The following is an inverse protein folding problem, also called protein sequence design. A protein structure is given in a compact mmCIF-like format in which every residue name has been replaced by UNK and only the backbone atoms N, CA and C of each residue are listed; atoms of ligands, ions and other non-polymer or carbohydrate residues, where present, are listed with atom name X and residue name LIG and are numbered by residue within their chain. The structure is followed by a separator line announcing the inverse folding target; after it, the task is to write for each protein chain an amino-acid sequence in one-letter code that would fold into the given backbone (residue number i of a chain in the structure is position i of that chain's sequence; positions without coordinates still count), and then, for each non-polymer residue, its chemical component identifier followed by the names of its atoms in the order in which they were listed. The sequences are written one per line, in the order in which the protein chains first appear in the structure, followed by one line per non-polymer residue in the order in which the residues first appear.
data_IF_704026220668
#
_entry.id   IF_704026220668
#
_cell.length_a   1.000
_cell.length_b   1.000
_cell.length_c   1.000
_cell.angle_alpha   90.00
_cell.angle_beta   90.00
_cell.angle_gamma   90.00
#
_symmetry.space_group_name_H-M   'P 1'
#
loop_
_entity.id
_entity.type
_entity.pdbx_description
1 polymer ?
#
# COMPACT_ATOMS: atom_id res chain seq x y z
N UNK A 1 -14.40 -0.64 8.22
CA UNK A 1 -13.42 1.02 9.04
C UNK A 1 -12.52 1.52 8.44
N UNK A 2 -12.82 3.04 7.75
CA UNK A 2 -11.56 3.60 7.67
C UNK A 2 -11.10 3.94 8.17
N UNK A 3 -9.40 3.65 8.55
CA UNK A 3 -8.58 4.37 9.53
C UNK A 3 -7.66 5.39 8.85
N UNK A 4 -7.57 6.45 9.61
CA UNK A 4 -7.24 7.70 9.69
C UNK A 4 -6.30 7.51 9.94
N UNK A 5 -4.58 7.29 9.51
CA UNK A 5 -3.53 6.96 10.31
C UNK A 5 -2.69 8.52 10.69
N UNK A 6 -2.84 8.18 12.36
CA UNK A 6 -2.35 9.15 12.76
C UNK A 6 -0.42 9.28 13.26
N UNK A 7 0.16 9.91 13.26
CA UNK A 7 2.07 10.38 13.19
C UNK A 7 2.21 9.49 13.98
N UNK A 8 1.74 8.74 14.61
CA UNK A 8 2.25 7.77 16.09
C UNK A 8 1.91 6.30 15.58
N UNK A 9 1.62 5.88 14.66
CA UNK A 9 1.33 4.45 14.35
C UNK A 9 2.57 3.58 13.57
N UNK A 10 3.02 2.68 14.70
CA UNK A 10 4.12 1.42 14.46
C UNK A 10 3.45 1.29 13.04
N UNK A 11 4.34 0.52 12.56
CA UNK A 11 4.15 -0.42 10.97
C UNK A 11 4.64 -1.48 11.80
N UNK A 12 3.49 -2.51 11.07
CA UNK A 12 4.18 -4.26 12.13
C UNK A 12 4.77 -5.03 10.27
N UNK A 13 6.09 -5.11 10.66
CA UNK A 13 6.87 -5.50 9.76
C UNK A 13 7.09 -7.93 10.00
N UNK A 14 6.31 -8.13 9.28
CA UNK A 14 6.27 -9.42 9.54
C UNK A 14 7.14 -10.50 8.91
N UNK A 15 7.66 -11.27 9.61
CA UNK A 15 8.88 -11.80 8.72
C UNK A 15 8.63 -12.66 7.28
N UNK A 16 7.04 -13.42 7.22
CA UNK A 16 7.00 -13.78 6.41
C UNK A 16 6.59 -13.18 4.76
N UNK A 17 6.56 -11.45 5.40
CA UNK A 17 6.31 -10.41 4.23
C UNK A 17 7.80 -10.49 3.50
N UNK A 18 8.80 -10.83 4.29
CA UNK A 18 10.04 -10.37 3.77
C UNK A 18 10.20 -11.92 2.67
N UNK A 19 9.54 -13.05 3.04
CA UNK A 19 9.82 -14.02 2.57
C UNK A 19 9.08 -14.04 0.98
N UNK A 20 7.96 -12.93 0.76
CA UNK A 20 7.37 -12.97 0.04
C UNK A 20 7.98 -12.12 -1.52
N UNK A 21 9.36 -12.12 -1.33
CA UNK A 21 10.33 -11.48 -2.26
C UNK A 21 10.14 -9.82 -2.40
N UNK A 22 9.35 -9.24 -1.47
CA UNK A 22 9.28 -7.91 -1.31
C UNK A 22 10.26 -7.48 -0.43
N UNK A 23 11.45 -6.09 -1.27
CA UNK A 23 12.62 -5.55 -0.56
C UNK A 23 12.09 -3.70 -0.61
N UNK A 24 13.22 -3.45 0.37
CA UNK A 24 12.89 -1.89 0.43
C UNK A 24 11.39 -0.98 0.56
N UNK A 25 11.09 -0.06 -0.10
CA UNK A 25 9.96 0.87 -0.19
C UNK A 25 8.41 -0.39 -0.47
N UNK A 26 8.86 -1.54 -1.81
CA UNK A 26 7.82 -2.14 -2.30
C UNK A 26 7.32 -3.12 -1.03
N UNK A 27 8.20 -3.48 0.03
CA UNK A 27 8.37 -4.17 1.58
C UNK A 27 7.36 -3.02 2.33
N UNK A 28 7.55 -2.10 2.37
CA UNK A 28 6.95 -1.13 3.50
C UNK A 28 5.65 -0.65 2.63
N UNK A 29 5.00 -0.35 1.81
CA UNK A 29 4.04 0.02 1.18
C UNK A 29 3.16 -1.47 1.21
N UNK A 30 3.78 -2.23 1.26
CA UNK A 30 3.21 -3.59 1.25
C UNK A 30 2.26 -3.84 3.14
N UNK A 31 3.11 -4.00 3.66
CA UNK A 31 2.89 -3.95 5.61
C UNK A 31 2.05 -2.54 5.78
N UNK A 32 1.69 -1.46 5.56
CA UNK A 32 1.05 -0.54 5.52
C UNK A 32 -0.29 -0.65 5.15
N UNK A 33 -0.52 -1.56 3.50
CA UNK A 33 -1.46 -1.27 3.01
C UNK A 33 -2.17 -2.84 3.69
N UNK A 34 -0.96 -3.65 3.99
CA UNK A 34 -1.82 -5.46 4.84
C UNK A 34 -2.24 -4.72 6.57
N UNK A 35 -1.92 -4.30 7.03
CA UNK A 35 -1.96 -3.23 8.34
C UNK A 35 -3.33 -2.81 8.36
N UNK A 36 -3.32 -2.29 7.16
CA UNK A 36 -4.99 -1.13 7.11
C UNK A 36 -6.27 -2.36 6.69
N UNK A 37 -5.69 -3.21 6.13
CA UNK A 37 -6.56 -4.10 5.94
C UNK A 37 -7.24 -3.95 4.19
N UNK A 38 -7.90 -2.43 4.41
CA UNK A 38 -8.23 -1.63 3.06
C UNK A 38 -7.52 -0.32 3.18
N UNK A 39 -6.63 -0.17 2.54
CA UNK A 39 -6.25 1.02 2.40
C UNK A 39 -6.63 1.87 1.28
N UNK A 40 -7.17 3.48 1.75
CA UNK A 40 -7.53 4.85 0.81
C UNK A 40 -7.19 6.10 1.15
N UNK A 41 -6.22 6.13 1.98
CA UNK A 41 -5.24 7.54 2.22
C UNK A 41 -4.62 8.01 1.09
N UNK A 42 -4.68 7.80 -0.25
CA UNK A 42 -4.36 8.03 -1.52
C UNK A 42 -2.46 8.19 -1.68
N UNK A 43 -1.83 8.28 -2.44
CA UNK A 43 -0.61 8.02 -2.67
C UNK A 43 0.42 9.01 -2.10
N UNK A 44 -0.11 10.13 -1.44
CA UNK A 44 0.58 11.32 -1.13
C UNK A 44 1.36 10.87 0.83
N UNK A 45 0.45 10.11 1.18
CA UNK A 45 1.08 9.42 2.65
C UNK A 45 1.70 8.63 2.20
N UNK A 46 1.60 7.49 1.38
CA UNK A 46 2.80 6.29 1.05
C UNK A 46 3.80 7.01 0.68
N UNK A 47 3.95 8.48 -0.07
CA UNK A 47 5.20 8.73 -0.83
C UNK A 47 6.15 9.60 0.37
N UNK A 48 5.39 10.37 1.18
CA UNK A 48 5.73 10.39 2.22
C UNK A 48 6.44 9.70 3.25
N UNK A 49 5.93 8.81 3.62
CA UNK A 49 6.57 7.77 4.87
C UNK A 49 7.65 6.97 4.16
N UNK A 50 7.62 6.67 2.95
CA UNK A 50 8.43 6.01 2.03
C UNK A 50 9.62 6.92 1.74
N UNK A 51 9.80 7.86 1.63
CA UNK A 51 10.72 9.26 1.46
C UNK A 51 10.95 9.20 -0.45
N UNK A 52 9.79 8.48 -1.02
CA UNK A 52 9.60 8.27 -2.38
C UNK A 52 8.77 9.81 -2.87
N UNK A 53 9.41 10.07 -4.41
CA UNK A 53 9.06 11.16 -5.51
C UNK A 53 7.05 9.96 -5.20
N UNK A 54 6.18 10.86 -5.41
CA UNK A 54 4.19 10.71 -5.84
C UNK A 54 4.65 9.79 -7.41
N UNK A 55 4.86 9.88 -8.24
CA UNK A 55 5.03 9.33 -9.73
C UNK A 55 5.67 8.47 -9.45
N UNK A 56 7.21 8.01 -8.70
CA UNK A 56 7.68 6.29 -8.20
C UNK A 56 7.18 5.62 -7.78
N UNK A 57 6.28 6.13 -6.83
CA UNK A 57 5.91 5.45 -5.65
C UNK A 57 3.84 4.71 -7.18
N UNK A 58 3.71 5.64 -7.61
CA UNK A 58 2.32 5.49 -8.22
C UNK A 58 2.64 4.09 -9.30
N UNK A 59 3.96 4.04 -9.88
CA UNK A 59 4.78 3.21 -10.32
C UNK A 59 4.81 2.36 -9.88
N UNK A 60 5.63 2.22 -8.76
CA UNK A 60 5.64 1.04 -7.84
C UNK A 60 4.45 0.29 -7.52
N UNK A 61 3.28 0.73 -6.94
CA UNK A 61 2.26 0.25 -6.73
C UNK A 61 1.69 -0.54 -7.98
N UNK A 62 1.35 0.47 -9.06
CA UNK A 62 1.11 -0.08 -9.74
C UNK A 62 1.86 -1.48 -10.82
N UNK A 63 2.86 -1.87 -10.69
CA UNK A 63 4.08 -2.68 -10.51
C UNK A 63 3.64 -3.97 -9.07
N UNK A 64 3.40 -3.45 -8.08
CA UNK A 64 3.01 -4.66 -7.27
C UNK A 64 1.60 -5.20 -7.52
N UNK A 65 0.83 -4.13 -8.13
CA UNK A 65 -0.55 -4.86 -8.35
C UNK A 65 -0.43 -5.52 -9.49
N UNK A 66 0.34 -5.49 -10.88
CA UNK A 66 0.58 -6.77 -11.72
C UNK A 66 1.35 -7.64 -11.49
N UNK A 67 2.23 -7.28 -10.66
CA UNK A 67 2.94 -8.83 -9.94
C UNK A 67 1.91 -9.70 -8.86
N UNK A 68 0.98 -9.29 -8.53
CA UNK A 68 -0.25 -9.86 -7.71
C UNK A 68 0.15 -9.80 -6.15
N UNK A 69 0.99 -8.28 -5.41
CA UNK A 69 1.02 -8.13 -4.47
C UNK A 69 -0.21 -7.43 -3.78
N UNK A 70 -0.74 -6.72 -4.49
CA UNK A 70 -1.35 -5.94 -3.78
C UNK A 70 -3.13 -6.03 -4.85
N UNK A 71 -4.30 -5.55 -4.77
CA UNK A 71 -5.56 -5.58 -5.49
C UNK A 71 -5.89 -3.81 -5.47
N UNK A 72 -5.90 -3.04 -6.60
CA UNK A 72 -6.41 -2.01 -6.57
C UNK A 72 -7.84 -1.79 -7.22
N UNK A 73 -8.64 -1.29 -6.81
CA UNK A 73 -9.97 -1.07 -6.89
C UNK A 73 -10.00 0.88 -6.78
N UNK A 74 -10.73 1.35 -7.71
CA UNK A 74 -11.02 2.73 -8.04
C UNK A 74 -12.82 3.21 -7.11
N UNK A 75 -12.77 3.91 -6.58
CA UNK A 75 -13.99 4.31 -6.79
C UNK A 75 -13.91 5.91 -7.05
N UNK A 76 -15.07 6.38 -7.81
CA UNK A 76 -15.10 7.90 -8.16
C UNK A 76 -16.70 8.13 -7.40
N UNK A 77 -16.34 9.08 -6.37
CA UNK A 77 -16.86 10.29 -5.84
C UNK A 77 -17.19 11.18 -6.02
N UNK A 78 -18.22 11.98 -6.68
CA UNK A 78 -18.07 13.44 -7.10
C UNK A 78 -17.01 13.93 -8.20
N UNK A 79 -16.53 13.09 -9.37
CA UNK A 79 -15.72 13.00 -9.93
C UNK A 79 -13.56 13.06 -9.48
N UNK A 80 -13.80 12.30 -7.82
CA UNK A 80 -12.53 12.21 -7.28
C UNK A 80 -12.43 10.62 -7.21
N UNK A 81 -11.41 10.45 -8.16
CA UNK A 81 -11.18 9.14 -8.02
C UNK A 81 -10.15 8.64 -6.49
N UNK A 82 -10.72 7.93 -5.62
CA UNK A 82 -10.44 7.13 -4.58
C UNK A 82 -9.82 5.88 -4.91
N UNK A 83 -8.31 5.49 -4.53
CA UNK A 83 -7.63 4.85 -4.88
C UNK A 83 -7.68 3.43 -3.58
N UNK A 84 -8.59 2.20 -3.85
CA UNK A 84 -8.47 1.62 -2.49
C UNK A 84 -7.85 0.55 -3.06
N UNK A 85 -6.62 -0.21 -1.85
CA UNK A 85 -5.84 -1.19 -1.86
C UNK A 85 -6.21 -1.97 -1.03
N UNK A 86 -5.69 -3.10 -1.50
CA UNK A 86 -6.17 -4.38 -0.61
C UNK A 86 -4.19 -5.44 -1.16
N UNK A 87 -3.97 -5.73 0.43
CA UNK A 87 -2.37 -6.69 0.33
C UNK A 87 -3.27 -8.14 -0.06
N UNK A 88 -2.16 -8.82 -0.99
CA UNK A 88 -3.14 -10.09 -1.23
C UNK A 88 -1.50 -10.71 -0.43
N UNK A 89 -2.20 -11.66 0.80
CA UNK A 89 -1.20 -12.64 0.66
C UNK A 89 -1.31 -14.20 0.18
N UNK A 90 -0.02 -14.61 -0.43
CA UNK A 90 -0.03 -15.61 -1.22
C UNK A 90 0.09 -16.88 -0.07
N UNK A 91 -0.74 -17.48 0.20
CA UNK A 91 -0.78 -18.81 0.69
C UNK A 91 -0.11 -19.50 -0.07
N UNK A 92 1.00 -20.62 0.34
CA UNK A 92 1.62 -21.47 -0.95
C UNK A 92 0.68 -22.62 -0.42
#
# INVERSE_FOLDING_TARGET
MRKQITGNEEIKLYSWMAQEGLKGNALVVYAIVYDAGEYSGGYRYLADFTGMEINSLIRLVGSMVKQGYLKKEVEEINNTKIPHLRAVRREK
#
